data_IF_487357415831
#
_entry.id   IF_487357415831
#
_cell.length_a   1.000
_cell.length_b   1.000
_cell.length_c   1.000
_cell.angle_alpha   90.00
_cell.angle_beta   90.00
_cell.angle_gamma   90.00
#
_symmetry.space_group_name_H-M   'P 1'
#
loop_
_entity.id
_entity.type
_entity.pdbx_description
1 polymer ?
#
# COMPACT_ATOMS: atom_id res chain seq x y z
N UNK A 1 -17.46 -37.37 22.30
CA UNK A 1 -16.82 -35.64 21.84
C UNK A 1 -15.54 -35.75 21.07
N UNK A 2 -14.83 -36.60 21.62
CA UNK A 2 -13.14 -36.46 21.04
C UNK A 2 -12.90 -36.42 19.99
N UNK A 3 -13.67 -38.59 19.28
CA UNK A 3 -14.00 -38.51 18.18
C UNK A 3 -14.11 -38.22 16.97
N UNK A 4 -15.25 -37.22 17.54
CA UNK A 4 -15.95 -36.21 16.28
C UNK A 4 -14.94 -35.46 15.53
N UNK A 5 -13.88 -34.60 16.72
CA UNK A 5 -13.42 -33.72 16.46
C UNK A 5 -12.35 -33.82 15.69
N UNK A 6 -11.60 -35.20 15.84
CA UNK A 6 -10.26 -35.69 15.44
C UNK A 6 -10.97 -36.50 13.75
N UNK A 7 -12.06 -36.59 13.61
CA UNK A 7 -12.93 -37.03 12.32
C UNK A 7 -12.72 -35.28 11.32
N UNK A 8 -13.14 -34.51 11.61
CA UNK A 8 -13.34 -33.33 11.57
C UNK A 8 -11.83 -32.63 10.66
N UNK A 9 -11.11 -32.92 11.74
CA UNK A 9 -9.82 -32.29 11.69
C UNK A 9 -8.90 -32.82 10.34
N UNK A 10 -9.24 -34.58 10.74
CA UNK A 10 -8.51 -34.90 9.67
C UNK A 10 -9.01 -34.89 8.17
N UNK A 11 -10.31 -34.59 7.93
CA UNK A 11 -10.90 -34.34 6.84
C UNK A 11 -10.73 -32.75 6.40
N UNK A 12 -10.81 -32.33 7.27
CA UNK A 12 -10.02 -30.63 6.56
C UNK A 12 -8.81 -30.60 6.31
N UNK A 13 -7.52 -31.50 7.10
CA UNK A 13 -6.57 -31.42 6.75
C UNK A 13 -6.32 -32.34 4.97
N UNK A 14 -6.93 -33.47 4.94
CA UNK A 14 -7.35 -33.79 3.89
C UNK A 14 -7.98 -32.78 2.68
N UNK A 15 -8.54 -32.39 2.36
CA UNK A 15 -9.26 -31.36 2.33
C UNK A 15 -8.00 -30.05 1.90
N UNK A 16 -7.52 -29.56 2.43
CA UNK A 16 -6.16 -28.28 2.80
C UNK A 16 -5.19 -29.23 1.40
N UNK A 17 -4.50 -30.63 2.08
CA UNK A 17 -3.86 -31.12 1.34
C UNK A 17 -3.69 -31.46 0.06
N UNK A 18 -5.49 -31.50 -0.64
CA UNK A 18 -5.76 -31.95 -1.97
C UNK A 18 -5.66 -30.44 -2.92
N UNK A 19 -6.32 -29.86 -2.12
CA UNK A 19 -6.39 -27.80 -2.56
C UNK A 19 -5.15 -27.26 -3.03
N UNK A 20 -4.15 -28.07 -1.85
CA UNK A 20 -2.86 -27.09 -1.72
C UNK A 20 -1.89 -28.03 -3.23
N UNK A 21 -2.13 -29.46 -3.39
CA UNK A 21 -1.43 -30.20 -4.40
C UNK A 21 -2.02 -29.71 -5.76
N UNK A 22 -3.28 -29.43 -5.92
CA UNK A 22 -3.81 -29.02 -7.06
C UNK A 22 -3.49 -27.83 -7.90
N UNK A 23 -2.84 -28.11 -8.89
CA UNK A 23 -2.43 -27.12 -9.65
C UNK A 23 -3.26 -25.96 -10.17
N UNK A 24 -2.91 -24.64 -9.88
CA UNK A 24 -3.43 -23.49 -10.43
C UNK A 24 -3.13 -23.12 -12.03
N UNK A 25 -2.13 -23.92 -12.40
CA UNK A 25 -1.96 -23.49 -13.98
C UNK A 25 -1.70 -24.60 -15.03
N UNK A 26 -2.89 -24.87 -15.90
CA UNK A 26 -2.73 -26.25 -16.42
C UNK A 26 -1.01 -26.33 -17.29
N UNK A 27 -0.85 -28.27 -17.41
CA UNK A 27 0.36 -28.56 -17.40
C UNK A 27 1.23 -27.66 -18.88
N UNK A 28 0.03 -27.09 -19.57
CA UNK A 28 1.02 -26.88 -20.74
C UNK A 28 1.63 -25.35 -20.66
N UNK A 29 0.99 -24.38 -19.92
CA UNK A 29 1.55 -23.52 -19.86
C UNK A 29 2.88 -23.59 -18.42
N UNK A 30 2.76 -24.66 -17.86
CA UNK A 30 3.60 -24.24 -16.71
C UNK A 30 5.24 -25.04 -17.58
N UNK A 31 5.00 -26.21 -18.16
CA UNK A 31 5.74 -26.54 -19.54
C UNK A 31 6.29 -25.25 -20.36
N UNK A 32 5.24 -24.36 -20.74
CA UNK A 32 6.52 -22.80 -20.99
C UNK A 32 6.82 -22.47 -20.32
N UNK A 33 6.31 -21.95 -19.08
CA UNK A 33 7.23 -21.44 -18.25
C UNK A 33 8.54 -22.08 -17.39
N UNK A 34 8.57 -23.37 -17.72
CA UNK A 34 10.06 -24.13 -17.72
C UNK A 34 11.16 -23.85 -18.55
N UNK A 35 11.03 -23.14 -19.79
CA UNK A 35 11.43 -22.83 -20.77
C UNK A 35 12.55 -21.83 -20.59
N UNK A 36 13.82 -21.84 -20.53
CA UNK A 36 15.15 -20.86 -20.34
C UNK A 36 14.67 -19.87 -21.10
N UNK A 37 13.92 -19.47 -22.27
CA UNK A 37 13.78 -18.21 -22.73
C UNK A 37 12.79 -17.33 -21.99
N UNK A 38 11.52 -17.97 -21.69
CA UNK A 38 10.81 -17.37 -20.67
C UNK A 38 11.09 -16.74 -19.60
N UNK A 39 12.38 -17.91 -18.70
CA UNK A 39 12.71 -17.18 -17.36
C UNK A 39 13.52 -16.63 -17.43
N UNK A 40 14.04 -16.10 -18.38
CA UNK A 40 15.15 -14.98 -18.93
C UNK A 40 14.19 -13.97 -19.14
N UNK A 41 13.16 -13.67 -19.84
CA UNK A 41 12.21 -12.60 -20.45
C UNK A 41 11.36 -12.39 -19.09
N UNK A 42 11.04 -13.20 -17.99
CA UNK A 42 10.42 -12.66 -16.64
C UNK A 42 11.46 -12.18 -15.75
N UNK A 43 12.46 -12.49 -15.84
CA UNK A 43 13.53 -11.76 -14.82
C UNK A 43 14.10 -10.51 -15.27
N UNK A 44 14.24 -10.31 -17.01
CA UNK A 44 14.26 -9.28 -17.36
C UNK A 44 12.99 -7.99 -17.32
N UNK A 45 12.20 -8.51 -17.52
CA UNK A 45 10.28 -8.04 -17.51
C UNK A 45 10.36 -7.59 -15.56
N UNK A 46 10.73 -8.07 -14.78
CA UNK A 46 10.96 -7.99 -13.76
C UNK A 46 12.23 -6.49 -13.00
N UNK A 47 13.20 -6.66 -13.65
CA UNK A 47 14.04 -5.92 -13.92
C UNK A 47 14.07 -4.25 -14.39
N UNK A 48 12.93 -4.33 -15.53
CA UNK A 48 12.76 -3.29 -16.19
C UNK A 48 11.70 -2.26 -15.60
N UNK A 49 10.58 -3.34 -14.73
CA UNK A 49 9.74 -2.87 -13.58
C UNK A 49 10.26 -1.74 -12.60
N UNK A 50 11.35 -2.41 -11.81
CA UNK A 50 12.20 -1.90 -11.05
C UNK A 50 12.84 -0.87 -11.43
N UNK A 51 13.29 -0.74 -12.58
CA UNK A 51 14.33 0.80 -13.52
C UNK A 51 13.35 1.33 -13.85
N UNK A 52 12.08 1.45 -14.22
CA UNK A 52 11.15 2.27 -14.48
C UNK A 52 10.97 2.65 -13.51
N UNK A 53 9.92 2.35 -12.54
CA UNK A 53 9.54 2.84 -11.11
C UNK A 53 10.77 3.60 -9.99
N UNK A 54 12.35 3.20 -10.47
CA UNK A 54 13.40 4.06 -9.52
C UNK A 54 13.40 5.30 -10.29
N UNK A 55 13.39 5.18 -11.64
CA UNK A 55 13.20 6.54 -12.02
C UNK A 55 12.71 7.41 -11.88
N UNK A 56 11.02 7.05 -11.70
CA UNK A 56 10.17 8.01 -11.20
C UNK A 56 10.35 8.88 -9.89
N UNK A 57 11.02 7.66 -8.99
CA UNK A 57 10.85 8.24 -7.44
C UNK A 57 12.41 8.51 -7.14
N UNK A 58 13.25 7.92 -7.43
CA UNK A 58 14.86 8.21 -6.97
C UNK A 58 15.92 9.31 -7.68
N UNK A 59 15.03 10.07 -8.99
CA UNK A 59 16.14 10.80 -9.90
C UNK A 59 17.38 9.65 -9.97
N UNK A 60 17.46 8.53 -11.03
CA UNK A 60 18.45 8.19 -11.17
C UNK A 60 18.84 8.86 -12.57
N UNK A 61 19.87 9.02 -12.94
CA UNK A 61 20.80 9.67 -14.24
C UNK A 61 20.85 8.69 -15.02
N UNK A 62 19.96 7.91 -15.65
CA UNK A 62 19.69 6.76 -15.82
C UNK A 62 19.59 7.18 -17.65
N UNK A 63 20.69 6.99 -18.90
CA UNK A 63 20.66 7.51 -19.87
C UNK A 63 19.37 7.35 -21.06
N UNK A 64 18.63 8.32 -21.45
CA UNK A 64 17.20 8.64 -21.97
C UNK A 64 16.68 7.16 -22.31
N UNK A 65 17.64 6.67 -23.20
CA UNK A 65 17.47 5.33 -24.39
C UNK A 65 17.17 3.98 -23.74
N UNK A 66 18.06 3.93 -22.28
CA UNK A 66 17.69 2.79 -21.55
C UNK A 66 16.89 3.07 -20.95
N UNK A 67 15.93 4.07 -20.49
CA UNK A 67 14.59 4.01 -20.00
C UNK A 67 13.26 3.70 -20.38
N UNK A 68 13.64 4.32 -22.40
CA UNK A 68 12.59 4.04 -23.26
C UNK A 68 12.89 2.31 -23.48
N UNK A 69 13.83 1.66 -23.74
CA UNK A 69 13.93 0.22 -23.77
C UNK A 69 13.32 -0.74 -22.54
N UNK A 70 13.91 -0.07 -21.62
CA UNK A 70 13.38 -0.90 -20.32
C UNK A 70 11.76 -0.75 -19.43
N UNK A 71 11.35 1.02 -20.59
CA UNK A 71 9.77 0.80 -20.82
C UNK A 71 8.69 -0.15 -21.52
N UNK A 72 9.21 -0.12 -23.14
CA UNK A 72 8.57 -1.04 -23.35
C UNK A 72 8.86 -2.50 -23.23
N UNK A 73 10.03 -3.14 -22.67
CA UNK A 73 9.94 -4.14 -22.32
C UNK A 73 8.82 -4.60 -20.98
N UNK A 74 8.79 -3.98 -20.06
CA UNK A 74 7.83 -3.30 -19.23
C UNK A 74 6.56 -3.75 -19.48
N UNK A 75 6.17 -2.73 -20.76
CA UNK A 75 5.00 -3.25 -21.41
C UNK A 75 4.46 -4.45 -22.01
N UNK A 76 5.99 -5.21 -22.34
CA UNK A 76 5.57 -6.15 -22.94
C UNK A 76 5.09 -7.27 -22.04
N UNK A 77 5.99 -7.05 -20.90
CA UNK A 77 5.88 -7.88 -19.63
C UNK A 77 4.33 -7.58 -18.99
N UNK A 78 4.01 -6.80 -18.99
CA UNK A 78 2.62 -6.51 -18.59
C UNK A 78 1.38 -7.15 -19.26
N UNK A 79 1.84 -6.92 -20.55
CA UNK A 79 0.60 -8.28 -21.51
C UNK A 79 1.19 -9.43 -21.06
N UNK A 80 2.44 -10.20 -21.41
CA UNK A 80 2.52 -11.08 -20.73
C UNK A 80 1.61 -11.73 -19.48
N UNK A 81 1.62 -11.36 -18.55
CA UNK A 81 1.64 -11.54 -17.19
C UNK A 81 -0.27 -11.22 -17.23
N UNK A 82 -0.83 -10.52 -17.90
CA UNK A 82 -2.42 -10.53 -17.83
C UNK A 82 -2.60 -11.32 -19.02
N UNK A 83 -2.56 -12.07 -19.71
CA UNK A 83 -2.52 -13.34 -20.25
C UNK A 83 -2.62 -14.51 -19.57
N UNK A 84 -1.56 -14.81 -19.10
CA UNK A 84 -0.94 -16.16 -18.17
C UNK A 84 -1.91 -15.59 -16.88
N UNK A 85 -2.66 -14.52 -16.67
CA UNK A 85 -3.60 -14.33 -15.47
C UNK A 85 -4.59 -14.65 -15.51
N UNK A 86 -5.34 -14.32 -17.16
CA UNK A 86 -6.52 -14.86 -17.83
C UNK A 86 -6.54 -16.46 -17.89
N UNK A 87 -5.57 -17.01 -18.29
CA UNK A 87 -5.80 -18.30 -18.49
C UNK A 87 -5.99 -18.91 -17.03
N UNK A 88 -4.45 -18.61 -16.33
CA UNK A 88 -5.12 -18.61 -15.03
C UNK A 88 -6.40 -19.02 -14.41
N UNK A 89 -7.52 -17.86 -14.41
CA UNK A 89 -8.42 -17.40 -13.93
C UNK A 89 -9.49 -18.32 -14.38
N UNK A 90 -9.40 -18.72 -16.14
CA UNK A 90 -9.99 -20.39 -16.96
C UNK A 90 -10.23 -21.04 -16.16
N UNK A 91 -8.64 -21.44 -16.16
CA UNK A 91 -8.33 -22.91 -15.58
C UNK A 91 -9.13 -23.30 -13.96
N UNK A 92 -8.90 -22.09 -13.31
CA UNK A 92 -9.31 -22.48 -11.59
C UNK A 92 -10.91 -22.09 -11.91
N UNK A 93 -11.63 -21.14 -12.51
CA UNK A 93 -12.70 -21.67 -12.38
C UNK A 93 -13.53 -22.97 -13.00
N UNK A 94 -12.73 -23.52 -14.41
CA UNK A 94 -12.83 -24.69 -14.89
C UNK A 94 -12.89 -25.65 -13.82
N UNK A 95 -11.41 -26.23 -13.03
CA UNK A 95 -11.09 -27.09 -11.92
C UNK A 95 -12.40 -26.82 -11.03
N UNK A 96 -12.58 -25.73 -10.37
CA UNK A 96 -13.60 -25.47 -9.38
C UNK A 96 -15.35 -26.21 -9.89
N UNK A 97 -15.66 -26.18 -10.74
CA UNK A 97 -16.67 -26.90 -11.75
C UNK A 97 -16.42 -28.95 -11.99
N UNK A 98 -15.21 -28.78 -11.95
CA UNK A 98 -15.14 -29.91 -12.06
C UNK A 98 -15.32 -31.12 -10.66
N UNK A 99 -16.01 -32.21 -10.65
CA UNK A 99 -15.43 -33.06 -9.48
C UNK A 99 -14.30 -33.51 -9.05
N UNK A 100 -13.40 -33.11 -9.89
CA UNK A 100 -11.47 -33.19 -9.67
C UNK A 100 -11.02 -32.58 -7.92
N UNK A 101 -11.87 -32.05 -7.51
CA UNK A 101 -11.64 -31.52 -5.99
C UNK A 101 -12.59 -32.37 -4.99
N UNK A 102 -13.08 -33.23 -5.95
CA UNK A 102 -14.08 -34.03 -4.70
C UNK A 102 -13.49 -35.01 -3.96
N UNK A 103 -13.70 -35.14 -3.05
CA UNK A 103 -12.73 -36.36 -2.05
C UNK A 103 -13.86 -37.01 -1.85
N UNK A 104 -13.96 -38.34 -2.07
CA UNK A 104 -14.87 -39.42 -2.47
C UNK A 104 -15.22 -39.99 -1.25
N UNK A 105 -16.18 -41.04 -1.02
CA UNK A 105 -17.19 -41.48 -0.17
C UNK A 105 -17.65 -41.58 1.22
N UNK A 106 -17.53 -40.08 1.79
CA UNK A 106 -18.26 -39.87 3.15
C UNK A 106 -19.62 -38.15 3.12
N UNK A 107 -20.13 -38.37 3.83
CA UNK A 107 -20.49 -36.97 3.89
C UNK A 107 -19.79 -35.80 4.65
N UNK A 108 -19.17 -36.44 5.30
CA UNK A 108 -17.54 -36.27 6.49
C UNK A 108 -16.60 -35.51 4.84
N UNK A 109 -16.59 -35.88 4.12
CA UNK A 109 -15.93 -35.06 2.68
C UNK A 109 -16.34 -33.73 2.01
N UNK A 110 -17.36 -33.42 2.33
CA UNK A 110 -18.34 -32.32 1.66
C UNK A 110 -17.35 -31.83 2.39
N UNK A 111 -16.82 -31.42 3.73
CA UNK A 111 -16.23 -30.62 4.16
C UNK A 111 -15.02 -30.73 3.60
N UNK A 112 -14.23 -31.77 3.86
CA UNK A 112 -12.61 -31.58 3.16
C UNK A 112 -13.04 -30.95 1.58
N UNK A 113 -13.78 -31.83 0.39
CA UNK A 113 -13.92 -30.88 -0.87
C UNK A 113 -14.50 -29.17 -0.41
N UNK A 114 -14.99 -28.26 -0.04
CA UNK A 114 -15.20 -26.90 0.46
C UNK A 114 -14.39 -26.70 0.58
N UNK A 115 -13.10 -27.08 1.78
CA UNK A 115 -11.98 -26.44 2.23
C UNK A 115 -10.87 -26.93 0.63
N UNK A 116 -11.13 -28.08 0.06
CA UNK A 116 -10.06 -27.70 -1.01
C UNK A 116 -10.55 -26.07 -2.24
N UNK A 117 -11.68 -26.22 -2.45
CA UNK A 117 -12.00 -24.92 -3.28
C UNK A 117 -12.16 -23.97 -2.69
N UNK A 118 -12.11 -23.30 -1.56
CA UNK A 118 -12.05 -22.53 -0.91
C UNK A 118 -10.56 -22.19 -0.94
N UNK A 119 -9.64 -22.72 -0.55
CA UNK A 119 -7.74 -23.23 -0.47
C UNK A 119 -7.90 -22.71 -1.97
N UNK A 120 -8.22 -23.35 -3.00
CA UNK A 120 -7.73 -22.88 -4.23
C UNK A 120 -8.57 -22.01 -5.16
N UNK A 121 -9.42 -21.36 -4.35
CA UNK A 121 -10.28 -19.83 -5.14
C UNK A 121 -9.20 -19.21 -4.70
N UNK A 122 -8.61 -18.97 -2.84
CA UNK A 122 -7.69 -18.26 -2.19
C UNK A 122 -6.35 -18.22 -2.94
N UNK A 123 -5.80 -19.19 -3.39
CA UNK A 123 -4.60 -19.43 -3.97
C UNK A 123 -4.90 -18.48 -5.42
N UNK A 124 -6.07 -18.87 -5.94
CA UNK A 124 -6.38 -18.12 -7.54
C UNK A 124 -6.34 -17.08 -6.86
N UNK A 125 -7.27 -16.29 -5.67
CA UNK A 125 -6.81 -14.65 -5.52
C UNK A 125 -5.46 -14.21 -5.18
N UNK A 126 -4.95 -15.15 -4.51
CA UNK A 126 -3.66 -14.63 -3.84
C UNK A 126 -2.41 -14.13 -5.35
N UNK A 127 -3.12 -14.84 -5.85
CA UNK A 127 -2.23 -14.93 -7.36
C UNK A 127 -2.78 -13.46 -7.92
N UNK A 128 -4.11 -13.46 -8.69
CA UNK A 128 -4.96 -12.69 -9.18
C UNK A 128 -4.73 -11.52 -8.68
N UNK A 129 -4.93 -11.11 -7.37
CA UNK A 129 -4.95 -10.40 -6.38
C UNK A 129 -3.94 -9.55 -6.44
N UNK A 130 -2.36 -10.10 -6.17
CA UNK A 130 -0.94 -10.05 -6.39
C UNK A 130 -1.08 -8.73 -7.69
N UNK A 131 -2.01 -9.28 -8.68
CA UNK A 131 -1.52 -8.23 -10.20
C UNK A 131 -2.66 -6.97 -9.62
N UNK A 132 -3.64 -7.49 -9.22
CA UNK A 132 -4.87 -6.38 -8.93
C UNK A 132 -4.05 -5.22 -8.11
N UNK A 133 -3.61 -5.82 -6.86
CA UNK A 133 -3.21 -4.48 -6.09
C UNK A 133 -1.85 -4.28 -6.53
N UNK A 134 -0.74 -4.65 -7.36
CA UNK A 134 0.09 -4.13 -7.50
C UNK A 134 -0.63 -2.79 -8.58
N UNK A 135 -1.38 -3.01 -9.31
CA UNK A 135 -2.21 -1.95 -10.28
C UNK A 135 -2.47 -1.07 -9.62
N UNK A 136 -3.26 -1.15 -8.11
CA UNK A 136 -4.14 -0.33 -7.54
C UNK A 136 -3.23 0.67 -6.52
N UNK A 137 -1.85 -0.15 -6.09
CA UNK A 137 -0.95 0.11 -5.58
C UNK A 137 -0.37 1.44 -6.14
N UNK A 138 0.12 1.02 -7.63
CA UNK A 138 0.58 1.81 -8.44
C UNK A 138 -0.19 3.29 -8.60
N UNK A 139 -1.60 3.07 -8.75
CA UNK A 139 -2.55 3.80 -9.24
C UNK A 139 -2.23 5.11 -8.40
N UNK A 140 -1.72 4.27 -6.99
CA UNK A 140 -2.30 5.15 -5.46
C UNK A 140 -1.10 6.17 -5.26
N UNK A 141 0.12 5.24 -5.66
CA UNK A 141 1.58 6.24 -5.66
C UNK A 141 1.54 6.87 -6.64
N UNK A 142 0.82 6.92 -7.97
CA UNK A 142 0.61 7.83 -8.85
C UNK A 142 0.14 8.98 -8.52
N UNK A 143 -1.54 8.69 -7.61
CA UNK A 143 -2.00 9.89 -7.02
C UNK A 143 -1.42 10.75 -5.72
N UNK A 144 -0.57 10.34 -5.09
CA UNK A 144 0.59 10.72 -4.01
C UNK A 144 1.39 11.64 -5.04
N UNK A 145 1.96 11.10 -5.60
CA UNK A 145 3.44 12.43 -6.77
C UNK A 145 2.17 13.29 -7.33
N UNK A 146 0.72 13.07 -8.11
CA UNK A 146 0.11 14.28 -8.52
C UNK A 146 -0.14 14.99 -7.41
N UNK A 147 -0.28 14.68 -6.49
CA UNK A 147 -1.08 15.43 -5.49
C UNK A 147 0.30 17.03 -4.72
N UNK A 148 1.11 16.34 -4.59
CA UNK A 148 2.56 16.58 -4.27
C UNK A 148 2.93 17.67 -5.62
N UNK A 149 2.58 17.38 -6.62
CA UNK A 149 2.82 18.76 -7.62
C UNK A 149 1.47 19.28 -8.02
N UNK A 150 0.20 19.77 -6.99
CA UNK A 150 -0.79 20.14 -7.26
C UNK A 150 -1.26 19.87 -8.04
N UNK A 151 -1.89 18.45 -8.52
CA UNK A 151 -2.59 18.34 -9.47
C UNK A 151 -3.56 17.39 -8.55
N UNK A 152 -4.69 16.92 -9.37
CA UNK A 152 -5.58 16.70 -9.21
C UNK A 152 -5.49 15.08 -8.82
N UNK A 153 -6.01 14.18 -7.87
CA UNK A 153 -5.54 12.54 -7.65
C UNK A 153 -7.02 12.04 -8.60
N UNK A 154 -6.42 10.82 -9.39
CA UNK A 154 -7.13 10.41 -10.95
C UNK A 154 -7.79 8.67 -10.06
N UNK A 155 -6.64 8.20 -9.67
CA UNK A 155 -7.27 6.72 -9.15
C UNK A 155 -7.95 6.21 -7.60
N UNK A 156 -7.87 7.30 -6.99
CA UNK A 156 -8.37 7.38 -5.47
C UNK A 156 -9.89 7.36 -5.65
N UNK A 157 -10.15 8.72 -6.14
CA UNK A 157 -11.75 8.82 -5.78
C UNK A 157 -12.26 7.44 -6.77
N UNK A 158 -11.94 6.48 -7.63
CA UNK A 158 -12.00 5.13 -8.31
C UNK A 158 -12.08 4.42 -7.36
N UNK A 159 -11.26 4.00 -6.67
CA UNK A 159 -11.46 3.14 -5.66
C UNK A 159 -12.08 3.44 -4.71
N UNK A 160 -12.25 4.54 -3.98
CA UNK A 160 -13.12 4.39 -2.71
C UNK A 160 -14.55 4.26 -3.44
N UNK A 161 -15.01 4.64 -4.64
CA UNK A 161 -16.23 4.67 -5.23
C UNK A 161 -16.65 2.81 -5.20
N UNK A 162 -15.53 2.51 -5.57
CA UNK A 162 -15.60 0.67 -5.94
C UNK A 162 -15.95 0.50 -4.29
N UNK A 163 -14.95 0.62 -3.60
CA UNK A 163 -15.21 0.24 -2.28
C UNK A 163 -16.15 0.14 -1.46
N UNK A 164 -17.24 1.42 -1.25
CA UNK A 164 -18.32 1.71 -0.93
C UNK A 164 -19.07 0.96 -1.38
N UNK A 165 -18.90 0.39 -2.88
CA UNK A 165 -20.15 -0.72 -3.38
C UNK A 165 -19.95 -1.96 -3.09
N UNK A 166 -19.16 -2.16 -2.14
CA UNK A 166 -18.59 -4.08 -1.91
C UNK A 166 -18.79 -4.07 -0.31
N UNK A 167 -18.20 -2.75 0.89
CA UNK A 167 -18.26 -2.69 1.70
C UNK A 167 -19.38 -2.13 2.15
N UNK A 168 -19.87 -2.82 3.90
CA UNK A 168 -21.08 -1.98 4.50
C UNK A 168 -20.85 -0.62 4.84
N UNK A 169 -22.08 -0.05 4.69
CA UNK A 169 -21.52 1.94 5.42
C UNK A 169 -21.13 1.66 6.57
N UNK A 170 -19.96 2.33 6.85
CA UNK A 170 -19.51 2.24 8.46
C UNK A 170 -18.05 1.60 8.75
N UNK A 171 -17.82 0.75 7.56
CA UNK A 171 -16.76 0.21 7.39
C UNK A 171 -15.49 1.25 7.63
N UNK A 172 -15.80 1.80 6.38
CA UNK A 172 -14.63 2.93 6.06
C UNK A 172 -15.08 4.57 6.32
N UNK A 173 -14.56 4.45 7.90
CA UNK A 173 -14.58 6.04 8.00
C UNK A 173 -13.77 6.12 7.12
N UNK A 174 -13.78 7.91 6.66
CA UNK A 174 -13.02 8.51 5.62
C UNK A 174 -11.88 9.10 6.64
N UNK A 175 -10.58 8.87 6.56
CA UNK A 175 -9.57 9.48 7.39
C UNK A 175 -9.83 11.27 6.73
N UNK A 176 -10.08 11.97 7.29
CA UNK A 176 -10.21 13.19 7.03
C UNK A 176 -8.95 13.84 6.34
N UNK A 177 -9.18 14.20 4.62
CA UNK A 177 -8.06 14.45 4.32
C UNK A 177 -7.42 16.04 5.17
N UNK A 178 -8.37 16.04 6.30
CA UNK A 178 -7.84 17.56 6.99
C UNK A 178 -6.49 17.32 7.90
N UNK A 179 -5.89 15.77 8.33
CA UNK A 179 -4.84 16.13 9.11
C UNK A 179 -3.45 16.30 8.32
N UNK A 180 -3.34 15.61 6.81
CA UNK A 180 -2.28 15.94 5.78
C UNK A 180 -2.26 17.42 5.37
N UNK A 181 -3.59 18.15 5.40
CA UNK A 181 -3.71 19.87 4.42
C UNK A 181 -3.29 20.36 5.86
N UNK A 182 -3.59 20.50 7.11
CA UNK A 182 -2.86 20.95 8.24
C UNK A 182 -1.80 20.68 8.13
N UNK A 183 -0.71 19.58 8.62
CA UNK A 183 0.51 19.37 8.69
C UNK A 183 1.05 20.31 7.33
N UNK A 184 0.71 20.30 6.23
CA UNK A 184 1.59 20.49 5.24
C UNK A 184 0.93 22.40 5.28
N UNK A 185 -0.19 22.88 5.60
CA UNK A 185 -0.50 24.71 5.27
C UNK A 185 1.00 25.18 7.11
N UNK A 186 0.44 23.98 7.89
CA UNK A 186 1.12 24.31 9.34
C UNK A 186 2.95 24.43 9.35
N UNK A 187 3.56 23.45 8.38
CA UNK A 187 4.35 23.14 7.98
C UNK A 187 4.64 24.75 7.09
N UNK A 188 4.11 25.02 6.01
CA UNK A 188 4.38 26.27 5.44
C UNK A 188 4.12 27.55 6.45
N UNK A 189 3.24 27.78 6.82
CA UNK A 189 2.97 28.56 8.05
C UNK A 189 4.73 28.79 8.76
N UNK A 190 5.09 27.86 9.81
CA UNK A 190 6.39 27.48 10.43
C UNK A 190 7.16 27.79 9.67
N UNK A 191 8.14 27.66 8.58
CA UNK A 191 8.70 28.16 7.29
C UNK A 191 8.29 29.38 7.14
N UNK A 192 7.41 30.22 6.85
CA UNK A 192 7.39 31.45 6.52
C UNK A 192 7.11 32.80 7.86
N UNK A 193 7.48 31.37 9.05
CA UNK A 193 7.56 32.26 10.50
C UNK A 193 9.02 32.34 10.51
N UNK A 194 9.81 31.13 10.11
CA UNK A 194 11.49 31.53 10.60
C UNK A 194 11.75 32.43 9.61
N UNK A 195 11.65 32.97 8.53
CA UNK A 195 12.54 34.04 8.10
C UNK A 195 11.93 35.84 8.38
N UNK A 196 12.36 36.38 9.08
CA UNK A 196 12.35 37.55 9.75
C UNK A 196 11.74 37.99 9.24
N UNK A 197 10.48 38.19 9.30
CA UNK A 197 9.35 39.21 9.42
C UNK A 197 8.44 38.88 10.65
N UNK A 198 8.48 39.28 12.05
CA UNK A 198 7.92 38.70 13.27
C UNK A 198 7.49 40.27 13.59
N UNK A 199 7.01 41.16 12.60
CA UNK A 199 6.19 42.26 13.10
C UNK A 199 5.24 42.67 12.30
N UNK A 200 4.24 42.51 13.25
CA UNK A 200 3.18 42.95 12.83
C UNK A 200 1.89 42.05 11.75
N UNK A 201 2.49 41.37 11.05
CA UNK A 201 1.74 40.65 9.84
C UNK A 201 1.14 38.83 10.35
N UNK A 202 1.88 38.44 11.57
CA UNK A 202 1.96 36.99 11.99
C UNK A 202 0.51 37.52 13.02
N UNK A 203 0.21 38.48 13.91
CA UNK A 203 -0.70 38.15 14.78
C UNK A 203 -1.79 38.36 14.80
N UNK A 204 -2.32 38.61 13.41
CA UNK A 204 -4.02 38.44 13.21
C UNK A 204 -4.31 36.80 12.45
N UNK A 205 -3.40 36.12 11.82
CA UNK A 205 -3.03 35.27 11.57
C UNK A 205 -3.46 34.11 12.94
N UNK A 206 -2.93 34.02 13.57
CA UNK A 206 -2.52 33.18 15.06
C UNK A 206 -3.65 33.61 15.68
N UNK A 207 -4.59 34.96 15.65
CA UNK A 207 -5.71 35.65 16.26
C UNK A 207 -6.90 34.59 15.61
N UNK A 208 -6.78 34.54 14.24
CA UNK A 208 -8.24 34.16 13.48
C UNK A 208 -7.35 32.39 13.20
N UNK A 209 -6.55 31.75 13.59
CA UNK A 209 -6.20 30.17 14.19
C UNK A 209 -7.27 30.01 15.70
N UNK A 210 -6.88 30.77 16.21
CA UNK A 210 -7.23 30.66 17.57
C UNK A 210 -8.80 30.84 17.89
N UNK A 211 -8.96 31.75 17.14
CA UNK A 211 -11.09 31.60 16.81
C UNK A 211 -11.28 30.94 16.34
N UNK A 212 -10.30 30.01 15.03
CA UNK A 212 -10.97 28.75 14.85
C UNK A 212 -10.84 27.29 15.52
N UNK A 213 -9.87 27.34 16.44
CA UNK A 213 -9.87 26.67 17.53
C UNK A 213 -10.90 26.34 18.80
N UNK A 214 -11.36 27.59 19.32
CA UNK A 214 -12.03 28.00 20.30
C UNK A 214 -13.69 27.16 19.46
N UNK A 215 -13.81 26.79 18.14
CA UNK A 215 -15.10 25.98 17.95
C UNK A 215 -14.74 24.57 18.09
N UNK A 216 -13.56 24.45 18.27
CA UNK A 216 -13.79 22.72 18.34
C UNK A 216 -13.96 22.29 19.58
N UNK A 217 -14.78 20.79 19.94
CA UNK A 217 -15.13 20.27 20.42
C UNK A 217 -14.43 19.61 21.57
N UNK A 218 -15.14 19.62 22.54
CA UNK A 218 -14.26 19.36 24.32
C UNK A 218 -12.90 18.15 24.75
N UNK A 219 -13.26 16.79 23.33
CA UNK A 219 -12.26 16.33 23.60
C UNK A 219 -10.64 16.89 22.40
N UNK A 220 -11.36 17.54 21.80
CA UNK A 220 -10.20 17.74 20.69
C UNK A 220 -9.24 18.93 20.96
N UNK A 221 -10.31 19.49 22.48
CA UNK A 221 -9.48 21.07 23.04
C UNK A 221 -7.92 20.40 23.89
N UNK A 222 -8.43 18.61 24.55
CA UNK A 222 -6.91 18.44 25.45
C UNK A 222 -6.32 17.42 24.63
N UNK A 223 -6.67 16.98 23.32
CA UNK A 223 -5.44 16.77 22.72
C UNK A 223 -4.71 17.96 22.22
N UNK A 224 -5.14 19.23 21.70
CA UNK A 224 -4.22 19.99 21.48
C UNK A 224 -3.37 20.85 22.18
N UNK A 225 -3.94 20.56 23.50
CA UNK A 225 -3.31 21.08 24.52
C UNK A 225 -2.00 20.43 25.56
N UNK A 226 -2.43 19.12 25.26
CA UNK A 226 -1.09 18.16 25.25
C UNK A 226 0.35 18.34 24.12
N UNK A 227 -0.31 18.30 22.82
CA UNK A 227 0.59 18.74 21.21
C UNK A 227 0.98 20.15 21.96
N UNK A 228 0.39 21.17 22.51
CA UNK A 228 1.40 22.42 22.58
C UNK A 228 2.12 22.36 24.01
N UNK A 229 1.78 21.55 24.90
CA UNK A 229 2.75 21.46 26.17
C UNK A 229 3.75 20.76 25.68
N UNK A 230 4.01 19.66 24.32
CA UNK A 230 4.57 18.84 24.48
C UNK A 230 5.73 19.71 23.29
N UNK A 231 5.49 20.34 22.35
CA UNK A 231 6.02 21.56 21.36
C UNK A 231 7.19 22.34 22.72
N UNK A 232 6.32 23.14 23.69
CA UNK A 232 6.77 24.08 24.38
C UNK A 232 8.03 23.25 25.02
N UNK A 233 7.78 22.74 25.78
CA UNK A 233 9.49 21.34 26.18
C UNK A 233 10.26 21.07 25.10
N UNK A 234 10.01 20.86 24.18
CA UNK A 234 10.82 20.60 22.93
C UNK A 234 11.97 21.66 22.84
N UNK A 235 11.00 23.30 22.56
CA UNK A 235 11.44 24.63 22.25
C UNK A 235 12.61 25.07 22.98
N UNK A 236 12.25 24.56 24.49
CA UNK A 236 13.04 24.81 25.73
C UNK A 236 14.58 24.02 25.61
N UNK A 237 14.26 22.53 25.55
CA UNK A 237 15.27 21.59 25.30
C UNK A 237 16.24 22.15 24.37
N UNK A 238 15.65 22.60 22.87
CA UNK A 238 16.25 23.34 22.20
C UNK A 238 17.54 24.67 22.26
N UNK A 239 16.35 25.55 23.21
CA UNK A 239 16.69 26.42 23.49
C UNK A 239 17.87 26.55 24.41
N UNK A 240 17.80 25.48 25.11
CA UNK A 240 19.37 25.19 26.17
C UNK A 240 20.01 24.38 25.25
N UNK A 241 20.11 23.71 24.82
CA UNK A 241 21.08 23.40 23.66
C UNK A 241 21.87 23.84 22.37
N UNK A 242 21.24 25.21 22.37
CA UNK A 242 21.60 26.32 21.10
C UNK A 242 22.94 26.61 22.35
N UNK A 243 21.97 27.35 23.56
CA UNK A 243 22.89 28.16 24.79
C UNK A 243 23.93 27.75 25.28
N UNK A 244 23.98 25.89 25.24
CA UNK A 244 25.44 25.33 25.44
C UNK A 244 26.27 25.32 24.27
N UNK A 245 25.59 25.36 23.84
CA UNK A 245 26.72 25.00 21.75
C UNK A 245 27.60 26.55 21.38
N UNK A 246 26.17 27.69 22.09
CA UNK A 246 27.06 28.96 21.88
C UNK A 246 28.34 29.13 22.81
N UNK A 247 28.15 28.95 24.11
CA UNK A 247 28.94 28.83 25.31
C UNK A 247 29.96 28.00 24.97
N UNK A 248 29.92 26.81 23.91
CA UNK A 248 31.14 26.00 23.80
C UNK A 248 32.33 26.71 22.73
N UNK A 249 31.08 27.30 22.13
CA UNK A 249 32.38 28.20 20.31
C UNK A 249 32.89 29.59 20.89
N UNK A 250 32.18 30.20 21.98
CA UNK A 250 32.94 31.35 22.66
C UNK A 250 34.30 30.93 23.35
N UNK A 251 34.18 29.61 24.18
CA UNK A 251 35.09 29.17 25.33
C UNK A 251 35.92 28.95 24.02
N UNK A 252 36.07 28.35 22.96
CA UNK A 252 36.75 28.13 21.89
C UNK A 252 37.82 29.06 21.48
N UNK A 253 37.35 29.95 20.91
CA UNK A 253 37.70 31.18 20.75
C UNK A 253 38.58 32.01 21.18
N UNK A 254 38.67 31.81 22.78
CA UNK A 254 39.35 32.69 23.70
C UNK A 254 40.36 31.89 24.39
N UNK A 255 40.59 30.94 23.67
CA UNK A 255 41.61 29.56 23.76
C UNK A 255 43.07 30.13 22.82
#
# INVERSE_FOLDING_TARGET
MLTKIKTVITSFAKGLKKGWVTSTLPEYITKFHNKPIVRLFRFLGGLSVIITLGKVNFSFDLPIYIFYISFFITILFFVYMLVINIIRLIHIVKILRSDELDVRNSPIDRIASLTARILLCGKGICVGGAVGGSVVGAGLALDSSLVNTGNEPIFSPQIVGLLKQILPEGVIKPTSPQSSITSIEIGSIISKLDSNQLDQVGLKDVKNAIVKAKSLSLSEKDELEKLINQEEKNLEIKGAYLKTRIKEEIDKINK
#
